data_IF_267774395635
#
_entry.id   IF_267774395635
#
_cell.length_a   1.000
_cell.length_b   1.000
_cell.length_c   1.000
_cell.angle_alpha   90.00
_cell.angle_beta   90.00
_cell.angle_gamma   90.00
#
_symmetry.space_group_name_H-M   'P 1'
#
loop_
_entity.id
_entity.type
_entity.pdbx_description
1 polymer ?
#
# COMPACT_ATOMS: atom_id res chain seq x y z
N UNK A 1 -28.20 -26.42 -21.68
CA UNK A 1 -27.79 -24.95 -21.19
C UNK A 1 -26.48 -25.05 -20.54
N UNK A 2 -26.13 -25.91 -19.71
CA UNK A 2 -25.18 -26.10 -18.53
C UNK A 2 -23.75 -26.28 -19.48
N UNK A 3 -23.61 -26.51 -20.94
CA UNK A 3 -22.23 -26.52 -21.27
C UNK A 3 -21.27 -24.81 -21.61
N UNK A 4 -21.93 -23.89 -21.33
CA UNK A 4 -21.41 -22.25 -21.87
C UNK A 4 -20.91 -21.99 -20.67
N UNK A 5 -21.99 -22.42 -19.20
CA UNK A 5 -21.47 -21.97 -18.06
C UNK A 5 -19.68 -22.71 -17.40
N UNK A 6 -19.70 -23.78 -18.40
CA UNK A 6 -18.25 -24.23 -17.89
C UNK A 6 -16.98 -23.14 -18.67
N UNK A 7 -17.75 -23.01 -19.87
CA UNK A 7 -16.91 -22.19 -20.92
C UNK A 7 -16.27 -20.86 -20.09
N UNK A 8 -17.56 -19.84 -19.35
CA UNK A 8 -17.25 -18.71 -18.86
C UNK A 8 -16.97 -19.01 -17.72
N UNK A 9 -16.67 -20.00 -16.73
CA UNK A 9 -15.61 -20.21 -15.51
C UNK A 9 -13.84 -20.03 -15.66
N UNK A 10 -13.85 -20.88 -17.08
CA UNK A 10 -12.47 -21.06 -17.68
C UNK A 10 -11.73 -19.98 -18.09
N UNK A 11 -12.74 -18.81 -18.97
CA UNK A 11 -12.31 -17.63 -19.51
C UNK A 11 -11.56 -16.81 -18.06
N UNK A 12 -12.25 -16.96 -17.02
CA UNK A 12 -12.36 -15.70 -15.64
C UNK A 12 -11.45 -16.29 -14.88
N UNK A 13 -10.64 -17.47 -15.28
CA UNK A 13 -9.75 -18.13 -14.69
C UNK A 13 -7.92 -17.83 -15.11
N UNK A 14 -8.20 -17.24 -16.06
CA UNK A 14 -6.90 -16.84 -16.62
C UNK A 14 -6.40 -15.41 -16.72
N UNK A 15 -7.09 -14.85 -16.07
CA UNK A 15 -7.28 -13.11 -16.28
C UNK A 15 -6.56 -13.02 -14.59
N UNK A 16 -6.08 -14.16 -13.91
CA UNK A 16 -5.41 -13.48 -12.56
C UNK A 16 -3.93 -13.03 -12.39
N UNK A 17 -3.13 -12.77 -13.49
CA UNK A 17 -1.76 -12.41 -13.69
C UNK A 17 -1.98 -10.42 -13.34
N UNK A 18 -2.05 -10.64 -11.64
CA UNK A 18 -1.77 -9.37 -10.95
C UNK A 18 -0.52 -8.71 -11.24
N UNK A 19 -0.39 -7.33 -12.13
CA UNK A 19 1.03 -6.61 -12.51
C UNK A 19 1.39 -6.65 -10.97
N UNK A 20 2.71 -6.70 -10.65
CA UNK A 20 2.93 -6.19 -9.39
C UNK A 20 3.23 -4.62 -8.97
N UNK A 21 2.42 -3.76 -8.80
CA UNK A 21 2.24 -2.56 -8.22
C UNK A 21 2.78 -2.15 -6.98
N UNK A 22 2.54 -0.99 -6.78
CA UNK A 22 3.00 -0.39 -5.38
C UNK A 22 2.03 -0.95 -4.27
N UNK A 23 1.02 -1.76 -4.35
CA UNK A 23 0.17 -1.92 -3.36
C UNK A 23 0.96 -3.23 -3.11
N UNK A 24 0.94 -4.21 -4.47
CA UNK A 24 2.07 -5.39 -4.27
C UNK A 24 2.64 -5.64 -2.98
N UNK A 25 3.70 -5.08 -3.48
CA UNK A 25 5.23 -4.47 -2.88
C UNK A 25 5.18 -3.92 -1.40
N UNK A 26 4.47 -3.33 -1.03
CA UNK A 26 3.42 -3.02 0.24
C UNK A 26 3.17 -4.06 1.24
N UNK A 27 2.36 -4.85 0.17
CA UNK A 27 1.77 -5.68 1.20
C UNK A 27 2.76 -7.35 1.47
N UNK A 28 3.61 -7.35 0.74
CA UNK A 28 4.50 -8.35 0.76
C UNK A 28 6.10 -7.69 0.56
N UNK A 29 6.69 -7.83 1.89
CA UNK A 29 7.94 -6.86 2.62
C UNK A 29 9.40 -7.58 1.52
N UNK A 30 8.91 -9.32 1.73
CA UNK A 30 10.15 -9.67 1.52
C UNK A 30 10.30 -9.68 -0.81
N UNK A 31 9.09 -10.17 -1.09
CA UNK A 31 9.10 -9.60 -3.11
C UNK A 31 9.63 -8.62 -2.92
N UNK A 32 9.59 -7.03 -2.23
CA UNK A 32 9.90 -5.82 -2.33
C UNK A 32 11.63 -6.06 -1.94
N UNK A 33 11.84 -6.83 -0.94
CA UNK A 33 13.82 -6.54 -0.95
C UNK A 33 13.91 -7.24 -1.80
N UNK A 34 13.71 -8.73 -2.31
CA UNK A 34 13.67 -9.38 -3.69
C UNK A 34 14.11 -8.49 -4.58
N UNK A 35 13.10 -8.11 -5.35
CA UNK A 35 13.06 -6.54 -6.35
C UNK A 35 13.69 -6.26 -6.20
N UNK A 36 14.40 -5.13 -5.50
CA UNK A 36 15.80 -4.18 -5.01
C UNK A 36 16.59 -5.40 -5.37
N UNK A 37 17.23 -6.25 -4.56
CA UNK A 37 18.16 -6.67 -4.75
C UNK A 37 18.68 -7.45 -6.60
N UNK A 38 17.66 -6.97 -7.07
CA UNK A 38 17.67 -7.23 -8.27
C UNK A 38 17.64 -6.33 -9.20
N UNK A 39 17.99 -5.17 -9.19
CA UNK A 39 17.90 -3.98 -9.43
C UNK A 39 19.45 -3.68 -9.55
N UNK A 40 19.77 -3.08 -10.99
CA UNK A 40 19.38 -2.90 -12.19
C UNK A 40 19.40 -4.04 -13.14
N UNK A 41 20.16 -5.04 -12.78
CA UNK A 41 19.65 -6.45 -13.43
C UNK A 41 18.99 -6.77 -14.23
N UNK A 42 17.54 -6.83 -13.53
CA UNK A 42 16.70 -7.30 -13.68
C UNK A 42 15.36 -6.57 -13.10
N UNK A 43 15.15 -5.45 -13.73
CA UNK A 43 13.92 -4.72 -13.67
C UNK A 43 12.54 -5.56 -13.39
N UNK A 44 11.80 -5.42 -12.30
CA UNK A 44 10.36 -6.35 -12.27
C UNK A 44 8.95 -5.28 -13.34
N UNK A 45 8.05 -6.02 -13.47
CA UNK A 45 7.16 -5.78 -14.40
C UNK A 45 6.54 -4.67 -13.38
N UNK A 46 5.90 -3.28 -13.74
CA UNK A 46 5.10 -2.57 -13.31
C UNK A 46 5.61 -1.66 -12.19
N UNK A 47 7.13 -1.13 -12.05
CA UNK A 47 7.44 -0.21 -11.50
C UNK A 47 9.30 -0.37 -12.08
N UNK A 48 9.68 0.91 -11.87
CA UNK A 48 10.85 1.37 -12.33
C UNK A 48 12.14 0.80 -10.80
N UNK A 49 12.93 0.66 -11.16
CA UNK A 49 13.84 0.24 -9.90
C UNK A 49 14.02 1.58 -8.97
N UNK A 50 13.97 2.68 -9.78
CA UNK A 50 14.38 4.12 -9.12
C UNK A 50 12.51 4.36 -8.15
N UNK A 51 11.52 3.58 -8.55
CA UNK A 51 10.06 3.76 -7.83
C UNK A 51 10.22 3.06 -6.71
N UNK A 52 10.97 1.19 -6.81
CA UNK A 52 11.02 0.31 -5.98
C UNK A 52 11.73 0.87 -5.01
N UNK A 53 13.21 1.76 -5.17
CA UNK A 53 13.97 2.17 -3.95
C UNK A 53 13.55 3.08 -3.27
N UNK A 54 12.53 4.33 -4.40
CA UNK A 54 11.88 5.09 -3.55
C UNK A 54 10.57 4.54 -2.15
N UNK A 55 10.21 3.27 -2.80
CA UNK A 55 9.15 2.48 -2.20
C UNK A 55 9.68 1.97 -0.78
N UNK A 56 10.80 1.52 -1.31
CA UNK A 56 11.35 0.65 0.03
C UNK A 56 12.04 1.63 1.13
N UNK A 57 12.62 2.70 0.78
CA UNK A 57 13.25 3.71 1.56
C UNK A 57 12.43 4.08 2.11
N UNK A 58 10.89 4.27 2.17
CA UNK A 58 9.96 4.98 2.73
C UNK A 58 9.10 3.84 3.49
N UNK A 59 9.25 2.27 3.51
CA UNK A 59 8.63 1.69 4.07
C UNK A 59 9.50 1.00 5.05
N UNK A 60 10.86 1.12 4.62
CA UNK A 60 12.11 0.67 5.78
C UNK A 60 12.35 1.77 6.96
N UNK A 61 11.91 2.97 6.47
CA UNK A 61 11.82 4.46 7.19
C UNK A 61 10.71 4.19 8.75
N UNK A 62 9.45 3.76 7.75
CA UNK A 62 8.46 3.57 8.85
C UNK A 62 8.48 1.76 9.56
N UNK A 63 9.00 1.10 9.33
CA UNK A 63 9.71 -0.07 10.50
C UNK A 63 10.29 0.34 10.99
N UNK A 64 11.43 0.95 10.67
CA UNK A 64 12.42 1.36 11.95
C UNK A 64 11.96 2.41 12.98
N UNK A 65 10.64 3.36 12.51
CA UNK A 65 10.26 3.83 13.29
C UNK A 65 9.43 3.14 14.64
N UNK A 66 8.61 2.16 13.78
CA UNK A 66 7.77 1.24 14.68
C UNK A 66 8.69 0.39 15.88
N UNK A 67 9.73 0.14 15.12
CA UNK A 67 10.72 -0.69 16.01
C UNK A 67 11.12 -0.05 17.13
N UNK A 68 11.48 1.11 16.72
CA UNK A 68 12.36 2.21 17.86
C UNK A 68 11.07 2.45 18.98
N UNK A 69 9.85 3.12 18.50
CA UNK A 69 8.60 2.99 19.45
C UNK A 69 7.08 2.50 18.93
N UNK A 70 6.82 1.53 19.51
CA UNK A 70 5.87 1.16 18.80
C UNK A 70 4.20 1.76 19.33
N UNK A 71 4.24 2.48 20.80
CA UNK A 71 3.11 3.21 21.22
C UNK A 71 3.37 4.36 19.96
N UNK A 72 4.31 5.45 20.01
CA UNK A 72 4.65 6.52 19.55
C UNK A 72 4.06 6.03 17.89
N UNK A 73 4.42 5.15 17.49
CA UNK A 73 3.87 4.64 16.22
C UNK A 73 2.29 4.25 15.86
N UNK A 74 1.82 3.59 16.91
CA UNK A 74 0.23 3.98 17.29
C UNK A 74 -0.42 4.99 17.37
N UNK A 75 0.09 6.06 18.33
CA UNK A 75 -0.34 7.55 18.42
C UNK A 75 -0.50 7.91 16.82
N UNK A 76 0.43 7.58 16.07
CA UNK A 76 0.50 8.65 14.84
C UNK A 76 -0.32 7.94 13.59
N UNK A 77 -0.81 6.53 13.81
CA UNK A 77 -1.96 6.04 13.67
C UNK A 77 -3.19 6.89 13.52
N UNK A 78 -3.38 7.01 15.10
CA UNK A 78 -4.66 7.16 15.69
C UNK A 78 -4.55 8.79 15.51
N UNK A 79 -3.86 9.44 15.70
CA UNK A 79 -4.06 10.87 14.91
C UNK A 79 -4.35 11.17 13.52
N UNK A 80 -3.71 10.42 12.53
CA UNK A 80 -3.93 10.42 11.41
C UNK A 80 -5.54 9.70 10.94
N UNK A 81 -5.88 8.99 11.53
CA UNK A 81 -7.68 8.10 11.40
C UNK A 81 -8.23 9.85 11.82
N UNK A 82 -7.96 10.31 13.47
CA UNK A 82 -8.64 11.76 13.52
C UNK A 82 -9.14 12.60 12.76
N UNK A 83 -7.45 12.28 11.90
CA UNK A 83 -7.57 13.97 11.05
C UNK A 83 -8.09 13.10 9.99
N UNK A 84 -8.31 12.59 9.11
CA UNK A 84 -8.95 11.72 7.60
C UNK A 84 -10.05 11.62 8.57
N UNK A 85 -10.74 11.20 9.70
CA UNK A 85 -12.36 11.53 9.97
C UNK A 85 -12.90 12.94 10.05
N UNK A 86 -11.99 14.06 10.48
CA UNK A 86 -12.29 15.76 10.26
C UNK A 86 -12.28 16.41 9.06
N UNK A 87 -11.27 15.90 8.19
CA UNK A 87 -11.47 15.68 6.63
C UNK A 87 -12.52 15.21 6.03
N UNK A 88 -13.21 14.49 6.05
CA UNK A 88 -13.92 13.44 5.44
C UNK A 88 -15.06 14.26 6.08
N UNK A 89 -15.47 14.84 7.16
CA UNK A 89 -16.84 15.57 7.61
C UNK A 89 -16.98 16.89 7.21
N UNK A 90 -15.56 17.73 6.95
CA UNK A 90 -15.47 19.34 6.60
C UNK A 90 -15.81 18.51 4.68
N UNK A 91 -15.45 17.98 4.43
CA UNK A 91 -15.72 17.61 2.58
C UNK A 91 -17.18 17.42 2.70
N UNK A 92 -17.95 16.87 3.67
CA UNK A 92 -19.57 16.30 3.45
C UNK A 92 -19.92 18.00 3.83
N UNK A 93 -19.47 19.07 4.37
CA UNK A 93 -19.91 20.55 4.56
C UNK A 93 -19.46 21.35 3.07
N UNK A 94 -18.43 21.45 2.47
CA UNK A 94 -17.82 22.22 1.77
C UNK A 94 -16.77 21.12 0.89
N UNK A 95 -17.50 20.84 -0.52
CA UNK A 95 -17.43 19.86 -1.44
C UNK A 95 -16.64 20.06 -2.55
N UNK A 96 -15.81 21.43 -2.84
CA UNK A 96 -14.96 22.32 -3.96
C UNK A 96 -13.66 22.36 -3.27
N UNK A 97 -13.46 22.24 -2.32
CA UNK A 97 -12.34 22.45 -1.56
C UNK A 97 -11.47 21.64 -2.07
N UNK A 98 -10.39 21.61 -3.32
CA UNK A 98 -9.62 20.73 -3.85
C UNK A 98 -8.07 20.52 -2.81
N UNK A 99 -7.95 21.27 -2.02
CA UNK A 99 -6.60 21.35 -1.04
C UNK A 99 -6.75 20.18 -0.47
N UNK A 100 -8.13 20.47 0.24
CA UNK A 100 -8.19 19.40 1.50
C UNK A 100 -8.71 17.75 0.66
N UNK A 101 -9.35 17.55 -0.17
CA UNK A 101 -9.32 16.51 -0.77
C UNK A 101 -7.81 15.77 -1.44
N UNK A 102 -6.77 16.35 -1.69
CA UNK A 102 -5.31 16.14 -1.85
C UNK A 102 -4.93 15.87 -0.32
N UNK A 103 -5.10 16.41 0.58
CA UNK A 103 -4.45 16.22 1.86
C UNK A 103 -4.81 14.93 2.42
N UNK A 104 -6.46 14.91 2.17
CA UNK A 104 -7.07 13.65 2.54
C UNK A 104 -6.63 12.55 1.76
N UNK A 105 -6.33 12.81 0.50
CA UNK A 105 -6.03 11.71 -0.20
C UNK A 105 -4.10 11.09 0.06
N UNK A 106 -3.71 12.14 0.78
CA UNK A 106 -2.19 11.83 1.11
C UNK A 106 -2.39 11.76 2.52
N UNK A 107 -3.15 11.85 3.39
CA UNK A 107 -2.97 10.94 4.61
C UNK A 107 -3.85 9.87 4.56
N UNK A 108 -4.64 9.19 3.59
CA UNK A 108 -5.32 8.03 3.49
C UNK A 108 -4.15 6.86 3.02
N UNK A 109 -3.23 7.40 2.00
CA UNK A 109 -1.86 6.99 1.77
C UNK A 109 -1.11 7.02 2.52
N UNK A 110 -1.08 7.89 3.54
CA UNK A 110 -0.03 7.10 4.53
C UNK A 110 -0.24 6.65 5.72
N UNK A 111 -2.05 6.37 6.27
CA UNK A 111 -2.48 5.91 6.99
C UNK A 111 -2.55 4.47 6.33
N UNK A 112 -2.50 3.79 5.22
CA UNK A 112 -1.98 2.45 3.99
C UNK A 112 -1.02 2.30 4.68
N UNK A 113 0.11 3.38 4.08
CA UNK A 113 1.66 2.72 4.41
C UNK A 113 1.94 2.68 5.92
N UNK A 114 1.71 3.28 7.08
CA UNK A 114 2.17 2.90 8.41
C UNK A 114 0.86 1.42 8.53
N UNK A 115 -0.28 1.19 8.41
CA UNK A 115 -0.71 0.06 8.97
C UNK A 115 -0.22 -1.03 8.18
N UNK A 116 0.40 -0.86 6.64
CA UNK A 116 1.49 -1.94 6.10
C UNK A 116 2.49 -2.66 6.73
N UNK A 117 3.33 -1.58 7.04
CA UNK A 117 4.07 -1.97 8.19
C UNK A 117 3.75 -2.89 9.13
N UNK A 118 2.53 -2.58 9.91
CA UNK A 118 2.56 -2.64 11.27
C UNK A 118 2.26 -4.56 10.89
N UNK A 119 1.29 -4.80 9.68
CA UNK A 119 1.41 -6.36 9.08
C UNK A 119 2.31 -7.06 9.10
N UNK A 120 3.73 -6.45 8.58
CA UNK A 120 4.49 -6.82 8.14
C UNK A 120 5.45 -7.57 9.25
N UNK A 121 5.01 -6.45 10.77
CA UNK A 121 5.19 -7.31 11.94
C UNK A 121 4.62 -8.30 12.66
N UNK A 122 3.18 -8.20 12.16
CA UNK A 122 2.48 -9.26 13.09
C UNK A 122 2.52 -10.49 12.45
N UNK A 123 2.70 -10.42 10.67
CA UNK A 123 3.04 -11.65 9.65
C UNK A 123 4.10 -11.58 8.93
N UNK A 124 5.54 -11.91 9.30
CA UNK A 124 6.51 -11.64 8.77
C UNK A 124 6.95 -12.82 7.23
N UNK A 125 6.22 -13.03 7.47
CA UNK A 125 5.72 -14.24 6.55
C UNK A 125 4.99 -14.62 5.14
N UNK A 126 3.85 -13.57 5.21
CA UNK A 126 3.16 -13.32 3.85
C UNK A 126 3.35 -12.48 2.84
#
# INVERSE_FOLDING_TARGET
MNKYLAVLLVILGLASCSTKDEHYYKSHPNELQQAIKSCPQRQPQGLTCEQLETLASRMNKLAYQLQLSPQGFGKKIMALQETIAKQRAQLKAETTNENLQADLTQNERDLADYLAVVRWFESPTS
#
